data_IF_953038430168
#
_entry.id   IF_953038430168
#
_cell.length_a   1.000
_cell.length_b   1.000
_cell.length_c   1.000
_cell.angle_alpha   90.00
_cell.angle_beta   90.00
_cell.angle_gamma   90.00
#
_symmetry.space_group_name_H-M   'P 1'
#
loop_
_entity.id
_entity.type
_entity.pdbx_description
1 polymer ?
#
# COMPACT_ATOMS: atom_id res chain seq x y z
N UNK A 1 1.63 8.12 -9.95
CA UNK A 1 1.74 9.32 -8.93
C UNK A 1 2.27 8.58 -7.77
N UNK A 2 2.91 9.62 -6.84
CA UNK A 2 3.77 9.16 -5.78
C UNK A 2 2.54 8.32 -4.59
N UNK A 3 3.36 7.12 -4.12
CA UNK A 3 2.72 6.75 -3.20
C UNK A 3 2.57 6.72 -1.86
N UNK A 4 1.47 6.55 -0.71
CA UNK A 4 1.45 7.00 0.90
C UNK A 4 1.39 5.59 0.82
N UNK A 5 2.59 5.60 2.24
CA UNK A 5 2.77 4.36 3.01
C UNK A 5 2.94 4.81 4.28
N UNK A 6 2.79 3.71 5.29
CA UNK A 6 2.72 3.70 5.73
C UNK A 6 4.17 3.25 7.10
N UNK A 7 5.28 3.98 7.77
CA UNK A 7 6.32 3.25 8.21
C UNK A 7 5.29 2.33 9.15
N UNK A 8 5.76 1.03 9.20
CA UNK A 8 5.29 -0.17 9.87
C UNK A 8 6.68 -1.50 10.65
N UNK A 9 7.54 -1.08 9.40
CA UNK A 9 9.10 -1.80 9.42
C UNK A 9 9.81 -1.16 10.91
N UNK A 10 9.93 -0.27 10.72
CA UNK A 10 11.45 0.83 11.94
C UNK A 10 10.60 1.72 12.58
N UNK A 11 11.17 2.20 13.70
CA UNK A 11 10.52 2.50 14.77
C UNK A 11 11.34 4.78 14.29
N UNK A 12 12.06 4.45 13.54
CA UNK A 12 12.15 5.76 12.75
C UNK A 12 13.29 5.39 11.18
N UNK A 13 13.30 6.02 10.53
CA UNK A 13 13.68 5.92 9.08
C UNK A 13 14.13 7.35 8.64
N UNK A 14 15.25 7.81 7.70
CA UNK A 14 15.83 8.69 6.76
C UNK A 14 15.23 8.34 5.92
N UNK A 15 14.60 9.45 5.18
CA UNK A 15 13.88 10.16 3.86
C UNK A 15 14.02 11.17 3.24
N UNK A 16 14.84 11.12 1.45
CA UNK A 16 14.81 12.86 1.15
C UNK A 16 14.17 13.36 1.48
N UNK A 17 14.48 15.06 1.20
CA UNK A 17 13.62 15.62 1.47
C UNK A 17 12.06 16.27 0.13
N UNK A 18 12.44 15.10 -1.01
CA UNK A 18 11.21 14.92 -2.12
C UNK A 18 9.97 14.17 -1.07
N UNK A 19 9.68 13.66 -0.02
CA UNK A 19 8.81 13.09 0.71
C UNK A 19 8.49 13.94 1.20
N UNK A 20 6.70 13.88 1.49
CA UNK A 20 6.24 14.64 2.54
C UNK A 20 5.88 14.06 3.92
N UNK A 21 6.47 13.73 4.87
CA UNK A 21 6.51 12.69 5.91
C UNK A 21 5.35 13.53 6.97
N UNK A 22 4.46 12.65 7.45
CA UNK A 22 2.94 13.59 8.21
C UNK A 22 2.72 12.53 9.40
N UNK A 23 1.83 12.56 10.03
CA UNK A 23 1.28 11.65 11.09
C UNK A 23 -0.31 12.33 11.43
N UNK A 24 -1.00 11.36 11.63
CA UNK A 24 -2.72 11.69 11.91
C UNK A 24 -2.69 12.25 13.65
N UNK A 25 -2.78 13.46 13.24
CA UNK A 25 -2.66 14.27 14.38
C UNK A 25 -4.34 13.81 15.51
N UNK A 26 -5.34 13.35 15.05
CA UNK A 26 -6.15 13.13 15.73
C UNK A 26 -6.74 11.30 15.67
N UNK A 27 -5.82 10.53 16.12
CA UNK A 27 -6.11 8.74 16.20
C UNK A 27 -7.63 8.39 16.49
N UNK A 28 -8.42 9.55 17.49
CA UNK A 28 -9.77 8.88 17.82
C UNK A 28 -10.57 8.99 16.55
N UNK A 29 -10.72 9.95 15.73
CA UNK A 29 -11.57 10.00 14.70
C UNK A 29 -10.84 9.41 13.18
N UNK A 30 -9.67 8.57 13.33
CA UNK A 30 -9.52 7.82 12.35
C UNK A 30 -9.07 6.69 12.14
N UNK A 31 -9.51 5.80 11.90
CA UNK A 31 -8.96 4.16 11.68
C UNK A 31 -7.68 4.30 10.80
N UNK A 32 -6.40 3.55 11.14
CA UNK A 32 -5.36 3.66 10.48
C UNK A 32 -5.21 2.70 9.24
N UNK A 33 -5.77 1.98 9.51
CA UNK A 33 -5.89 0.89 8.10
C UNK A 33 -6.87 1.07 7.13
N UNK A 34 -8.11 2.18 7.82
CA UNK A 34 -9.07 2.11 6.85
C UNK A 34 -8.58 3.72 5.99
N UNK A 35 -7.48 4.46 6.47
CA UNK A 35 -6.80 5.16 5.81
C UNK A 35 -5.88 4.97 5.27
N UNK A 36 -4.68 3.86 5.36
CA UNK A 36 -3.76 2.71 4.49
C UNK A 36 -4.37 2.51 3.69
N UNK A 37 -5.63 2.12 3.29
CA UNK A 37 -6.81 1.68 2.10
C UNK A 37 -7.43 2.21 1.78
N UNK A 38 -7.63 3.50 1.86
CA UNK A 38 -8.04 4.52 1.37
C UNK A 38 -7.08 5.57 0.47
N UNK A 39 -5.52 5.26 0.73
CA UNK A 39 -4.56 6.02 0.35
C UNK A 39 -4.28 4.99 -1.04
N UNK A 40 -4.47 3.67 -0.45
CA UNK A 40 -3.93 2.60 -1.99
C UNK A 40 -4.74 2.49 -3.03
N UNK A 41 -6.32 2.71 -2.78
CA UNK A 41 -7.49 2.79 -3.52
C UNK A 41 -7.19 3.70 -4.86
N UNK A 42 -6.42 4.65 -4.82
CA UNK A 42 -6.09 5.59 -5.57
C UNK A 42 -6.94 6.54 -5.65
N UNK A 43 -7.85 6.75 -4.79
CA UNK A 43 -9.48 7.93 -4.71
C UNK A 43 -8.34 8.98 -4.40
N UNK A 44 -7.72 8.94 -3.49
CA UNK A 44 -6.79 10.18 -3.05
C UNK A 44 -6.15 11.16 -4.15
N UNK A 45 -5.85 10.19 -5.21
CA UNK A 45 -4.82 10.46 -6.14
C UNK A 45 -6.24 11.55 -7.11
N UNK A 46 -6.92 11.28 -6.91
CA UNK A 46 -7.56 12.48 -7.82
C UNK A 46 -7.96 13.57 -7.44
N UNK A 47 -7.45 13.30 -6.01
CA UNK A 47 -7.47 15.45 -5.20
C UNK A 47 -6.39 15.53 -5.37
N UNK A 48 -4.87 14.98 -5.37
CA UNK A 48 -3.83 15.12 -6.03
C UNK A 48 -3.50 15.71 -6.99
N UNK A 49 -3.92 14.61 -8.39
CA UNK A 49 -3.94 15.19 -10.02
C UNK A 49 -4.86 17.16 -9.44
N UNK A 50 -5.80 17.39 -8.65
CA UNK A 50 -6.14 18.67 -8.92
C UNK A 50 -4.99 20.05 -8.44
N UNK A 51 -4.46 19.54 -7.37
CA UNK A 51 -3.54 19.73 -6.55
C UNK A 51 -2.02 20.48 -7.74
N UNK A 52 -1.91 19.31 -8.38
CA UNK A 52 -0.64 19.53 -8.78
C UNK A 52 -0.46 19.93 -9.84
N UNK A 53 -1.78 19.94 -10.41
CA UNK A 53 -1.85 20.78 -12.12
C UNK A 53 -1.92 22.32 -11.54
N UNK A 54 -2.26 23.14 -11.00
CA UNK A 54 -2.33 24.31 -10.65
C UNK A 54 -0.35 24.79 -9.99
N UNK A 55 0.84 23.88 -10.10
CA UNK A 55 1.65 24.10 -9.07
C UNK A 55 3.05 23.83 -10.58
N UNK A 56 2.19 22.97 -11.66
CA UNK A 56 3.00 22.85 -12.61
C UNK A 56 4.70 23.20 -12.71
N UNK A 57 5.68 22.51 -12.57
CA UNK A 57 7.12 22.79 -12.97
C UNK A 57 7.21 21.99 -13.93
N UNK A 58 7.24 22.46 -15.53
CA UNK A 58 8.35 21.35 -16.34
C UNK A 58 9.16 20.40 -16.11
N UNK A 59 8.49 19.19 -16.62
CA UNK A 59 9.59 17.86 -16.39
C UNK A 59 8.56 16.46 -15.65
N UNK A 60 7.43 16.42 -15.92
CA UNK A 60 6.78 15.48 -15.90
C UNK A 60 6.67 15.18 -14.08
N UNK A 61 7.49 15.52 -13.03
CA UNK A 61 7.07 15.51 -11.90
C UNK A 61 6.07 16.12 -11.32
N UNK A 62 5.22 15.80 -11.08
CA UNK A 62 4.25 16.57 -10.29
C UNK A 62 4.27 16.70 -8.49
N UNK A 63 4.95 18.09 -8.44
CA UNK A 63 5.54 18.77 -7.14
C UNK A 63 4.05 19.05 -6.78
N UNK A 64 3.77 18.21 -5.54
CA UNK A 64 2.81 18.76 -4.64
C UNK A 64 3.52 19.45 -3.72
N UNK A 65 3.20 20.64 -3.00
CA UNK A 65 3.59 21.30 -2.08
C UNK A 65 3.12 21.01 -0.49
N UNK A 66 3.48 20.60 0.19
CA UNK A 66 3.30 20.50 1.72
C UNK A 66 2.08 21.16 2.12
N UNK A 67 2.45 22.37 1.82
CA UNK A 67 0.56 23.31 1.90
C UNK A 67 -0.47 23.27 1.41
N UNK A 68 -0.23 22.44 0.13
CA UNK A 68 -1.19 21.63 -0.79
C UNK A 68 -2.23 20.12 -0.53
N UNK A 69 -0.89 19.90 -0.35
CA UNK A 69 -1.23 18.44 0.18
C UNK A 69 -1.88 18.39 1.57
N UNK A 70 -1.61 19.64 2.48
CA UNK A 70 -2.35 19.24 3.56
C UNK A 70 -3.54 20.25 4.05
N UNK A 71 -3.41 20.93 3.05
CA UNK A 71 -5.26 21.62 2.78
C UNK A 71 -6.35 20.84 1.88
N UNK A 72 -5.41 19.68 1.65
CA UNK A 72 -7.21 19.04 0.39
C UNK A 72 -8.01 18.31 1.42
N UNK A 73 -9.22 18.63 1.41
CA UNK A 73 -10.48 18.11 1.75
C UNK A 73 -10.72 16.02 1.26
N UNK A 74 -10.78 15.76 2.44
CA UNK A 74 -10.89 14.30 2.41
C UNK A 74 -12.30 13.88 2.78
N UNK A 75 -13.24 13.02 1.95
CA UNK A 75 -14.22 12.93 2.48
C UNK A 75 -13.93 11.37 3.29
N UNK A 76 -14.90 11.38 4.48
CA UNK A 76 -14.55 10.06 5.21
C UNK A 76 -15.69 9.64 6.01
N UNK A 77 -15.78 8.27 6.06
CA UNK A 77 -17.18 8.26 6.43
C UNK A 77 -16.93 8.57 8.27
N UNK A 78 -17.88 7.97 9.35
CA UNK A 78 -17.65 7.99 10.81
C UNK A 78 -17.22 6.91 10.99
N UNK A 79 -16.39 6.77 12.24
CA UNK A 79 -15.52 5.87 12.54
C UNK A 79 -15.82 4.46 12.83
N UNK A 80 -17.21 4.09 12.93
CA UNK A 80 -17.40 3.04 13.11
C UNK A 80 -17.62 1.99 11.73
N UNK A 81 -17.93 3.33 10.66
CA UNK A 81 -17.86 2.38 9.11
C UNK A 81 -16.48 2.69 8.76
N UNK A 82 -15.61 3.03 9.20
CA UNK A 82 -14.15 3.48 8.74
C UNK A 82 -13.65 2.07 9.44
N UNK A 83 -14.13 1.54 10.94
CA UNK A 83 -13.68 0.13 11.36
C UNK A 83 -13.96 -0.73 10.56
N UNK A 84 -15.67 -0.92 10.00
CA UNK A 84 -15.78 -2.49 9.47
C UNK A 84 -15.51 -2.28 8.17
N UNK A 85 -15.00 -1.50 7.26
CA UNK A 85 -14.47 -1.28 6.08
C UNK A 85 -13.13 -1.88 5.91
N UNK A 86 -12.08 -1.46 6.70
CA UNK A 86 -10.64 -1.46 7.20
C UNK A 86 -10.78 -2.77 7.57
N UNK A 87 -11.90 -3.87 7.91
CA UNK A 87 -11.76 -4.65 8.54
C UNK A 87 -11.61 -5.42 7.56
N UNK A 88 -13.03 -5.61 6.66
CA UNK A 88 -13.51 -6.61 5.39
C UNK A 88 -11.98 -6.00 4.40
N UNK A 89 -11.17 -5.07 4.28
CA UNK A 89 -10.36 -4.82 3.63
C UNK A 89 -8.69 -5.35 3.98
N UNK A 90 -8.76 -5.33 4.92
CA UNK A 90 -7.21 -5.85 5.67
C UNK A 90 -7.77 -7.85 6.05
N UNK A 91 -8.88 -7.80 6.09
CA UNK A 91 -9.04 -9.51 5.99
C UNK A 91 -8.61 -10.22 4.04
N UNK A 92 -9.10 -9.30 3.57
CA UNK A 92 -8.61 -9.70 1.68
C UNK A 92 -7.29 -9.29 1.52
N UNK A 93 -6.91 -8.39 2.32
CA UNK A 93 -5.23 -8.82 2.21
C UNK A 93 -4.38 -9.85 2.55
N UNK A 94 -4.91 -10.13 4.03
CA UNK A 94 -4.24 -11.39 4.20
C UNK A 94 -4.96 -12.70 3.40
N UNK A 95 -5.99 -12.89 2.65
CA UNK A 95 -6.16 -14.07 1.98
C UNK A 95 -5.08 -14.06 0.98
N UNK A 96 -5.35 -12.68 0.39
CA UNK A 96 -4.02 -12.33 -0.91
C UNK A 96 -2.65 -12.68 -0.38
N UNK A 97 -2.29 -12.63 1.02
CA UNK A 97 -1.13 -13.13 1.36
C UNK A 97 -0.78 -14.46 1.16
N UNK A 98 -1.65 -15.07 2.19
CA UNK A 98 -1.53 -16.58 2.17
C UNK A 98 -1.68 -17.20 0.76
N UNK A 99 -2.47 -16.87 -0.01
CA UNK A 99 -2.30 -17.15 -1.63
C UNK A 99 -1.09 -16.98 -2.13
N UNK A 100 -0.38 -16.28 -1.81
CA UNK A 100 0.96 -15.90 -2.39
C UNK A 100 1.66 -16.68 -1.61
N UNK A 101 2.04 -16.98 -0.76
CA UNK A 101 2.97 -17.80 0.21
C UNK A 101 2.14 -19.51 -0.34
N UNK A 102 1.33 -19.67 -0.52
CA UNK A 102 0.82 -21.21 -1.27
C UNK A 102 1.81 -21.23 -2.40
N UNK A 103 1.19 -20.38 -2.92
CA UNK A 103 1.86 -20.12 -4.83
C UNK A 103 3.59 -20.32 -5.00
N UNK A 104 3.97 -19.81 -3.41
CA UNK A 104 5.53 -19.61 -3.63
C UNK A 104 5.55 -21.34 -2.63
N UNK A 105 5.25 -21.84 -2.20
CA UNK A 105 5.53 -23.14 -1.46
C UNK A 105 5.44 -24.58 -2.58
N UNK A 106 4.11 -24.26 -3.30
CA UNK A 106 3.83 -24.72 -4.65
C UNK A 106 5.29 -24.83 -5.71
N UNK A 107 5.25 -23.43 -6.10
CA UNK A 107 6.40 -23.50 -7.31
C UNK A 107 8.04 -24.08 -6.62
N UNK A 108 8.28 -23.82 -5.28
CA UNK A 108 9.38 -24.70 -4.31
C UNK A 108 9.37 -26.40 -4.90
N UNK A 109 7.88 -27.11 -4.19
CA UNK A 109 7.67 -28.44 -4.80
C UNK A 109 7.96 -28.43 -6.02
N UNK A 110 7.25 -27.86 -7.10
CA UNK A 110 7.28 -28.15 -8.15
C UNK A 110 9.23 -27.70 -8.99
N UNK A 111 9.64 -27.58 -8.39
CA UNK A 111 10.96 -27.33 -8.82
C UNK A 111 12.02 -28.29 -7.99
N UNK A 112 11.51 -29.06 -6.82
CA UNK A 112 12.27 -29.88 -5.72
C UNK A 112 11.75 -31.38 -6.95
N UNK A 113 10.57 -31.26 -7.37
CA UNK A 113 9.98 -32.90 -8.09
C UNK A 113 11.05 -32.89 -9.63
N UNK A 114 10.98 -31.25 -10.17
CA UNK A 114 11.95 -31.42 -11.57
C UNK A 114 13.25 -31.93 -11.68
N UNK A 115 14.11 -31.33 -10.01
CA UNK A 115 15.35 -31.30 -10.18
C UNK A 115 15.50 -33.30 -9.54
N UNK A 116 14.40 -34.11 -9.19
CA UNK A 116 14.11 -35.16 -8.78
C UNK A 116 14.13 -36.24 -9.72
N UNK A 117 13.38 -35.73 -10.59
CA UNK A 117 12.44 -36.23 -11.82
C UNK A 117 13.24 -36.60 -12.97
N UNK A 118 13.74 -35.42 -13.49
CA UNK A 118 14.60 -34.98 -14.53
C UNK A 118 15.86 -35.53 -14.72
N UNK A 119 16.28 -35.43 -13.56
CA UNK A 119 18.11 -35.96 -13.62
C UNK A 119 17.91 -37.26 -13.27
N UNK A 120 17.08 -38.20 -13.18
CA UNK A 120 16.61 -39.85 -13.08
C UNK A 120 16.93 -39.78 -11.29
N UNK A 121 17.22 -39.22 -10.62
CA UNK A 121 17.45 -39.69 -9.31
C UNK A 121 16.01 -40.21 -8.36
N UNK A 122 14.93 -39.96 -8.77
CA UNK A 122 14.29 -40.90 -8.68
C UNK A 122 13.33 -41.46 -9.86
N UNK A 123 12.79 -42.50 -10.45
CA UNK A 123 12.19 -43.00 -11.02
C UNK A 123 10.59 -42.83 -11.03
N UNK A 124 9.50 -43.24 -12.19
CA UNK A 124 8.38 -43.26 -11.45
C UNK A 124 7.87 -44.38 -11.84
N UNK A 125 8.51 -45.33 -12.94
CA UNK A 125 8.69 -46.46 -13.28
C UNK A 125 10.30 -47.25 -13.15
#
# INVERSE_FOLDING_TARGET
MGAIKRLTAFDKAVVTTLYICFKLKNKASVNINYFEQYCESGIFNKELVKVANEGGRAHGLLNVTPSDFFNMHMRIPNLDEQNVIATVLVNADKEIELAHEKLAGLQSQKRGLMQQLLTGKKRII
#
